data_IF_629988618898
#
_entry.id   IF_629988618898
#
_cell.length_a   1.000
_cell.length_b   1.000
_cell.length_c   1.000
_cell.angle_alpha   90.00
_cell.angle_beta   90.00
_cell.angle_gamma   90.00
#
_symmetry.space_group_name_H-M   'P 1'
#
loop_
_entity.id
_entity.type
_entity.pdbx_description
1 polymer ?
#
# COMPACT_ATOMS: atom_id res chain seq x y z
N UNK A 1 6.89 -11.81 12.46
CA UNK A 1 6.08 -12.00 11.60
C UNK A 1 4.52 -12.76 11.98
N UNK A 2 3.97 -12.52 11.24
CA UNK A 2 2.49 -12.97 11.86
C UNK A 2 1.99 -14.46 10.57
N UNK A 3 1.39 -15.60 11.53
CA UNK A 3 1.39 -16.30 11.28
C UNK A 3 -0.28 -16.54 11.81
N UNK A 4 -1.11 -17.50 10.81
CA UNK A 4 -2.19 -18.15 11.38
C UNK A 4 -3.27 -19.46 10.53
N UNK A 5 -3.40 -20.50 11.20
CA UNK A 5 -3.96 -21.57 10.59
C UNK A 5 -4.96 -21.61 9.29
N UNK A 6 -5.16 -22.40 8.73
CA UNK A 6 -7.03 -22.38 7.89
C UNK A 6 -7.94 -21.83 8.45
N UNK A 7 -8.37 -22.22 9.49
CA UNK A 7 -9.75 -21.99 10.30
C UNK A 7 -9.59 -20.24 11.04
N UNK A 8 -8.10 -20.10 11.16
CA UNK A 8 -7.82 -19.03 11.98
C UNK A 8 -8.48 -17.90 11.54
N UNK A 9 -9.60 -16.71 12.25
CA UNK A 9 -9.59 -15.19 11.89
C UNK A 9 -8.24 -14.39 11.74
N UNK A 10 -7.77 -14.00 10.72
CA UNK A 10 -6.73 -13.65 10.84
C UNK A 10 -5.39 -14.16 10.73
N UNK A 11 -4.25 -13.32 11.46
CA UNK A 11 -2.83 -13.70 12.13
C UNK A 11 -2.35 -14.15 13.45
N UNK A 12 -2.98 -14.70 14.63
CA UNK A 12 -3.59 -14.87 15.58
C UNK A 12 -1.46 -15.32 16.49
N UNK A 13 -0.85 -16.23 15.55
CA UNK A 13 0.37 -16.58 16.53
C UNK A 13 1.36 -15.36 15.78
N UNK A 14 2.31 -15.75 16.10
CA UNK A 14 3.48 -14.90 16.34
C UNK A 14 5.52 -15.56 15.97
N UNK A 15 5.55 -15.25 14.93
CA UNK A 15 6.89 -16.15 14.67
C UNK A 15 8.05 -15.32 14.16
N UNK A 16 9.59 -15.84 14.27
CA UNK A 16 10.80 -15.17 14.18
C UNK A 16 11.47 -15.92 12.94
N UNK A 17 12.13 -15.08 12.17
CA UNK A 17 12.68 -16.24 10.97
C UNK A 17 13.19 -16.31 11.47
N UNK A 18 14.56 -17.75 11.50
CA UNK A 18 15.78 -17.71 12.03
C UNK A 18 16.75 -17.73 10.76
N UNK A 19 16.25 -18.54 9.59
CA UNK A 19 17.12 -18.69 8.38
C UNK A 19 16.44 -18.21 7.19
N UNK A 20 17.00 -18.04 6.08
CA UNK A 20 16.73 -17.99 4.64
C UNK A 20 17.68 -18.05 3.50
N UNK A 21 17.59 -19.58 3.19
CA UNK A 21 17.73 -20.16 1.86
C UNK A 21 17.96 -18.95 0.84
N UNK A 22 19.36 -18.37 1.01
CA UNK A 22 19.85 -17.41 -0.48
C UNK A 22 19.57 -17.83 -1.73
N UNK A 23 19.30 -19.27 -1.91
CA UNK A 23 19.24 -19.87 -3.52
C UNK A 23 17.18 -19.96 -3.77
N UNK A 24 17.48 -19.18 -4.52
CA UNK A 24 15.72 -19.12 -4.79
C UNK A 24 15.51 -20.64 -6.30
N UNK A 25 14.62 -21.60 -6.05
CA UNK A 25 14.46 -22.54 -7.56
C UNK A 25 14.03 -21.39 -8.46
N UNK A 26 14.79 -21.36 -9.49
CA UNK A 26 14.82 -20.20 -10.89
C UNK A 26 13.73 -20.86 -11.67
N UNK A 27 13.07 -22.36 -10.91
CA UNK A 27 12.07 -22.96 -12.10
C UNK A 27 10.97 -22.76 -11.53
N UNK A 28 10.77 -22.69 -10.18
CA UNK A 28 9.26 -22.17 -9.45
C UNK A 28 9.25 -21.51 -8.82
N UNK A 29 10.31 -20.32 -9.30
CA UNK A 29 10.36 -19.11 -8.49
C UNK A 29 9.83 -19.45 -6.70
N UNK A 30 10.41 -20.24 -6.19
CA UNK A 30 10.17 -20.68 -4.91
C UNK A 30 11.47 -20.68 -3.89
N UNK A 31 11.29 -20.09 -2.50
CA UNK A 31 12.73 -19.76 -1.50
C UNK A 31 12.40 -20.84 -0.60
N UNK A 32 13.51 -21.12 0.17
CA UNK A 32 12.99 -21.74 1.57
C UNK A 32 13.20 -21.04 2.91
N UNK A 33 12.77 -21.17 3.66
CA UNK A 33 13.00 -19.91 4.64
C UNK A 33 12.55 -20.84 6.06
N UNK A 34 12.99 -20.72 7.14
CA UNK A 34 12.72 -21.76 8.12
C UNK A 34 12.49 -20.75 9.47
N UNK A 35 11.76 -20.60 10.29
CA UNK A 35 10.85 -19.76 11.40
C UNK A 35 10.64 -20.28 12.70
N UNK A 36 11.24 -19.98 13.49
CA UNK A 36 10.73 -20.58 15.07
C UNK A 36 9.32 -19.15 15.73
N UNK A 37 8.55 -20.47 16.27
CA UNK A 37 7.28 -20.14 16.64
C UNK A 37 7.22 -20.40 17.98
N UNK A 38 5.99 -19.84 19.09
CA UNK A 38 6.16 -20.17 20.47
C UNK A 38 4.55 -20.93 20.30
N UNK A 39 4.54 -22.47 20.56
CA UNK A 39 3.68 -23.20 20.45
C UNK A 39 3.19 -23.66 21.71
N UNK A 40 2.79 -22.76 22.47
CA UNK A 40 2.47 -23.20 24.10
C UNK A 40 1.45 -24.05 24.33
N UNK A 41 0.34 -24.06 23.27
CA UNK A 41 -0.73 -24.99 23.21
C UNK A 41 -0.99 -26.10 22.22
N UNK A 42 0.38 -26.12 21.87
CA UNK A 42 0.80 -27.63 21.13
C UNK A 42 -0.63 -27.49 19.55
N UNK A 43 -1.36 -26.59 19.26
CA UNK A 43 -2.06 -26.44 18.26
C UNK A 43 -1.57 -26.20 16.68
N UNK A 44 -0.17 -25.92 16.95
CA UNK A 44 0.33 -25.84 15.31
C UNK A 44 1.00 -27.27 15.15
N UNK A 45 0.56 -28.23 14.47
CA UNK A 45 0.45 -29.47 14.56
C UNK A 45 1.65 -29.71 13.02
N UNK A 46 2.64 -30.79 13.29
CA UNK A 46 3.66 -31.00 12.03
C UNK A 46 2.46 -31.67 11.17
N UNK A 47 3.02 -31.67 9.81
CA UNK A 47 2.21 -31.77 8.61
C UNK A 47 1.13 -30.43 8.16
N UNK A 48 0.98 -29.66 9.25
CA UNK A 48 -0.34 -28.40 8.60
C UNK A 48 0.37 -27.66 7.57
N UNK A 49 -0.80 -26.82 7.00
CA UNK A 49 -0.68 -25.55 6.30
C UNK A 49 -0.83 -24.57 7.00
N UNK A 50 -0.04 -23.52 7.00
CA UNK A 50 -0.14 -22.15 7.73
C UNK A 50 -0.25 -20.89 6.71
N UNK A 51 -0.58 -19.71 7.45
CA UNK A 51 -0.77 -18.79 6.42
C UNK A 51 0.03 -18.01 7.47
N UNK A 52 0.84 -17.06 6.74
CA UNK A 52 2.70 -16.40 7.11
C UNK A 52 2.11 -15.24 6.16
N UNK A 53 2.46 -13.71 7.45
CA UNK A 53 2.17 -12.21 6.53
C UNK A 53 4.02 -12.00 7.17
N UNK A 54 4.93 -11.85 6.11
CA UNK A 54 6.10 -11.36 6.51
C UNK A 54 6.37 -9.77 6.20
N UNK A 55 5.82 -9.12 6.65
CA UNK A 55 6.45 -7.78 6.79
C UNK A 55 7.58 -7.50 6.46
N UNK A 56 7.64 -7.15 5.14
CA UNK A 56 8.81 -6.72 4.18
C UNK A 56 8.84 -5.24 3.60
N UNK A 57 10.27 -4.92 4.20
CA UNK A 57 10.42 -3.11 4.32
C UNK A 57 9.87 -2.76 5.00
N UNK A 58 9.77 -1.80 5.94
CA UNK A 58 9.88 -0.51 6.85
C UNK A 58 10.05 0.36 6.00
N UNK A 59 9.71 0.84 4.70
CA UNK A 59 9.89 2.31 4.46
C UNK A 59 9.94 3.48 4.97
N UNK A 60 10.41 3.94 6.23
CA UNK A 60 10.41 4.54 6.75
C UNK A 60 9.98 6.07 7.03
N UNK A 61 10.52 6.63 5.26
CA UNK A 61 9.93 7.69 4.68
C UNK A 61 9.46 7.80 3.37
N UNK A 62 8.52 6.57 3.43
CA UNK A 62 7.28 6.85 2.26
C UNK A 62 6.33 7.88 2.70
N UNK A 63 6.32 8.61 1.67
CA UNK A 63 5.39 9.72 1.62
C UNK A 63 4.31 8.75 1.19
N UNK A 64 3.04 9.07 1.73
CA UNK A 64 1.65 8.06 1.13
C UNK A 64 0.85 9.30 0.76
N UNK A 65 0.50 9.22 -0.85
CA UNK A 65 -0.80 10.25 -1.25
C UNK A 65 -2.23 9.54 -1.54
N UNK A 66 -3.37 9.84 -1.41
CA UNK A 66 -4.30 9.63 -2.52
C UNK A 66 -3.90 9.41 -3.51
N UNK A 67 -4.60 8.14 -3.89
CA UNK A 67 -4.21 7.42 -5.21
C UNK A 67 -4.51 8.45 -6.43
N UNK A 68 -6.03 9.52 -6.11
CA UNK A 68 -6.61 10.60 -6.85
C UNK A 68 -5.80 11.75 -6.85
N UNK A 69 -4.75 11.68 -6.37
CA UNK A 69 -3.87 13.09 -6.19
C UNK A 69 -2.87 12.93 -7.15
N UNK A 70 -2.17 11.71 -7.57
CA UNK A 70 -1.29 10.95 -8.75
C UNK A 70 -2.12 11.40 -10.44
N UNK A 71 -1.81 12.22 -10.59
CA UNK A 71 -2.51 12.82 -12.12
C UNK A 71 -1.12 11.74 -13.40
N UNK A 72 -1.93 11.44 -14.19
CA UNK A 72 -0.76 10.91 -15.59
C UNK A 72 -0.96 12.08 -16.83
N UNK A 73 -0.02 12.22 -17.30
CA UNK A 73 -0.01 12.85 -18.70
C UNK A 73 0.70 12.47 -19.49
N UNK A 74 -0.29 11.77 -20.61
CA UNK A 74 0.72 11.09 -21.58
C UNK A 74 1.07 10.01 -21.44
N UNK A 75 1.13 9.53 -19.95
CA UNK A 75 1.77 8.17 -19.55
C UNK A 75 2.63 8.55 -18.71
N UNK A 76 2.79 9.89 -18.15
CA UNK A 76 3.88 10.32 -17.30
C UNK A 76 3.21 10.84 -15.93
N UNK A 77 3.27 9.79 -14.56
CA UNK A 77 2.38 10.66 -13.46
C UNK A 77 3.41 11.45 -13.64
N UNK A 78 2.45 12.29 -12.48
CA UNK A 78 2.72 13.64 -12.15
C UNK A 78 1.46 14.35 -10.80
N UNK A 79 2.46 15.12 -9.84
CA UNK A 79 1.68 15.46 -8.80
C UNK A 79 1.54 16.86 -8.57
N UNK A 80 0.65 17.56 -7.97
CA UNK A 80 0.55 18.98 -7.64
C UNK A 80 0.71 19.32 -6.79
N UNK A 81 2.01 20.32 -6.21
CA UNK A 81 2.39 21.03 -5.54
C UNK A 81 1.87 22.26 -4.99
N UNK A 82 1.28 23.07 -3.84
CA UNK A 82 0.95 24.21 -3.34
C UNK A 82 2.80 24.56 -3.18
N UNK A 83 3.24 25.54 -3.82
CA UNK A 83 4.84 26.06 -3.45
C UNK A 83 4.32 27.21 -2.55
N UNK A 84 5.34 27.78 -2.33
CA UNK A 84 5.15 29.03 -1.21
C UNK A 84 4.55 30.53 -1.93
N UNK A 85 3.31 30.99 -1.25
CA UNK A 85 2.56 32.27 -1.62
C UNK A 85 1.70 31.22 -2.43
N UNK A 86 1.13 29.85 -2.37
CA UNK A 86 -0.16 29.37 -2.64
C UNK A 86 -0.15 29.10 -4.11
N UNK A 87 0.56 28.88 -5.09
CA UNK A 87 0.85 28.72 -6.30
C UNK A 87 0.93 27.20 -6.41
N UNK A 88 0.78 26.61 -7.35
CA UNK A 88 0.22 25.71 -7.76
C UNK A 88 1.58 24.87 -8.76
N UNK A 89 2.37 24.30 -8.81
CA UNK A 89 3.34 23.34 -9.57
C UNK A 89 2.90 22.36 -9.55
N UNK A 90 3.53 21.81 -10.84
CA UNK A 90 3.17 20.15 -11.43
C UNK A 90 4.85 20.03 -11.13
N UNK A 91 4.72 18.95 -10.42
CA UNK A 91 6.08 18.14 -10.23
C UNK A 91 6.00 16.67 -10.81
N UNK A 92 6.89 15.83 -11.68
CA UNK A 92 6.83 15.05 -12.21
C UNK A 92 6.94 13.48 -10.78
N UNK A 93 6.32 12.89 -10.78
CA UNK A 93 6.45 11.74 -9.57
C UNK A 93 6.55 10.45 -10.02
N UNK A 94 7.32 10.11 -9.06
CA UNK A 94 7.52 8.22 -9.08
C UNK A 94 6.59 7.77 -8.24
N UNK A 95 5.47 7.39 -8.40
CA UNK A 95 4.78 6.61 -7.69
C UNK A 95 5.27 5.37 -7.55
N UNK A 96 5.15 4.73 -6.36
CA UNK A 96 5.83 3.17 -5.98
C UNK A 96 4.19 1.93 -5.13
N UNK A 97 4.49 1.16 -4.42
CA UNK A 97 3.63 0.45 -3.80
C UNK A 97 2.49 1.18 -3.53
N UNK A 98 1.10 0.23 -3.96
CA UNK A 98 -0.10 0.29 -3.42
C UNK A 98 -0.24 0.29 -2.19
N UNK A 99 -1.04 0.85 -1.21
CA UNK A 99 -1.12 0.28 0.08
C UNK A 99 -2.76 0.29 0.40
N UNK A 100 -3.72 0.30 -1.15
CA UNK A 100 -4.83 -0.01 -0.76
C UNK A 100 -5.68 1.48 -0.25
N UNK A 101 -5.52 2.34 1.12
CA UNK A 101 -5.48 3.74 1.32
C UNK A 101 -4.93 4.45 0.55
N UNK A 102 -3.92 4.26 0.12
CA UNK A 102 -3.15 5.24 -0.59
C UNK A 102 -1.97 4.48 -1.26
N UNK A 103 -0.91 5.49 -2.39
CA UNK A 103 0.12 5.61 -3.15
C UNK A 103 0.86 5.71 -2.49
N UNK A 104 2.12 5.10 -2.61
CA UNK A 104 3.34 5.32 -1.66
C UNK A 104 4.14 6.30 -3.33
N UNK A 105 4.32 7.18 -3.01
CA UNK A 105 5.05 8.14 -3.51
C UNK A 105 6.51 8.21 -3.48
N UNK A 106 7.63 7.28 -4.44
CA UNK A 106 8.91 7.17 -4.17
C UNK A 106 9.98 8.69 -4.19
N UNK A 107 9.37 9.55 -4.93
CA UNK A 107 9.95 10.67 -5.75
C UNK A 107 9.27 11.99 -6.37
N UNK A 108 9.52 12.93 -6.00
CA UNK A 108 8.82 14.37 -6.51
C UNK A 108 7.95 15.09 -5.61
N UNK A 109 8.25 14.56 -4.08
CA UNK A 109 7.54 15.07 -2.82
C UNK A 109 8.19 14.97 -2.26
N UNK A 110 8.18 16.48 -1.04
CA UNK A 110 8.91 16.33 0.22
C UNK A 110 8.32 16.15 1.34
N UNK A 111 8.20 15.87 2.68
CA UNK A 111 7.52 15.82 4.09
C UNK A 111 7.30 16.96 4.43
N UNK A 112 7.71 18.39 3.18
CA UNK A 112 7.02 20.17 4.12
C UNK A 112 6.31 20.08 2.73
N UNK A 113 5.79 19.58 1.68
CA UNK A 113 5.39 19.67 0.62
C UNK A 113 3.79 19.83 0.69
N UNK A 114 2.75 20.61 0.34
CA UNK A 114 1.20 20.25 0.30
C UNK A 114 1.09 20.19 -0.98
N UNK A 115 0.73 18.66 -1.09
CA UNK A 115 -0.16 18.05 -1.89
C UNK A 115 -1.52 18.50 -2.26
N UNK A 116 -1.79 18.77 -3.66
CA UNK A 116 -2.88 18.90 -4.20
C UNK A 116 -3.97 17.59 -4.07
N UNK A 117 -4.66 16.79 -2.99
CA UNK A 117 -5.30 15.69 -3.08
C UNK A 117 -7.19 15.84 -3.60
N UNK A 118 -7.41 16.74 -3.84
CA UNK A 118 -8.63 17.35 -4.40
C UNK A 118 -8.65 18.33 -5.03
N UNK A 119 -9.03 18.31 -6.22
CA UNK A 119 -9.84 19.24 -7.49
C UNK A 119 -8.59 19.49 -8.01
N UNK A 120 -7.95 18.73 -8.50
CA UNK A 120 -6.77 18.81 -9.53
C UNK A 120 -7.27 19.25 -11.04
N UNK A 121 -8.61 18.86 -11.48
CA UNK A 121 -8.99 19.44 -12.59
C UNK A 121 -9.53 21.09 -12.46
N UNK A 122 -9.30 21.85 -11.49
CA UNK A 122 -9.62 22.96 -10.95
C UNK A 122 -8.65 23.64 -10.88
N UNK A 123 -7.50 22.54 -10.12
CA UNK A 123 -5.94 23.21 -9.77
C UNK A 123 -4.96 23.25 -10.94
N UNK A 124 -5.28 24.14 -12.12
CA UNK A 124 -3.68 23.81 -12.95
C UNK A 124 -2.63 24.15 -12.56
N UNK A 125 -1.56 24.39 -12.97
CA UNK A 125 -0.44 24.85 -13.01
C UNK A 125 -0.59 26.07 -12.86
N UNK A 126 0.03 27.33 -12.54
CA UNK A 126 0.39 28.45 -12.47
C UNK A 126 -1.06 29.82 -11.71
N UNK A 127 -2.12 29.02 -11.12
CA UNK A 127 -2.66 29.33 -10.57
C UNK A 127 -3.08 29.21 -8.94
N UNK A 128 -3.06 30.27 -8.11
CA UNK A 128 -2.98 30.64 -7.12
C UNK A 128 -4.18 29.85 -6.35
N UNK A 129 -4.40 29.06 -5.59
CA UNK A 129 -5.25 28.17 -4.72
C UNK A 129 -5.10 28.82 -3.76
N UNK A 130 -6.19 28.85 -2.93
CA UNK A 130 -6.73 28.72 -1.11
C UNK A 130 -6.54 27.45 -0.85
N UNK A 131 -5.21 26.54 -0.23
CA UNK A 131 -5.48 25.23 0.04
C UNK A 131 -6.63 25.23 1.50
N UNK A 132 -7.33 24.18 1.06
CA UNK A 132 -7.53 23.90 2.58
C UNK A 132 -7.00 22.54 3.32
N UNK A 133 -6.70 22.96 4.28
CA UNK A 133 -5.48 21.63 5.41
C UNK A 133 -6.27 20.39 5.35
N UNK A 134 -6.25 19.45 5.27
CA UNK A 134 -6.45 18.22 5.30
C UNK A 134 -5.10 18.01 6.08
N UNK A 135 -5.55 16.58 7.03
CA UNK A 135 -4.20 16.31 7.73
C UNK A 135 -4.03 14.97 7.14
N UNK A 136 -2.68 14.98 6.66
CA UNK A 136 -1.95 13.69 6.36
C UNK A 136 -2.55 12.43 7.11
N UNK A 137 -3.61 11.37 6.85
CA UNK A 137 -3.91 10.48 7.74
C UNK A 137 -5.37 10.29 7.37
N UNK A 138 -6.16 10.99 6.81
CA UNK A 138 -7.46 11.00 6.61
C UNK A 138 -7.68 10.00 5.20
N UNK A 139 -7.27 9.03 4.66
CA UNK A 139 -8.32 8.51 4.01
C UNK A 139 -9.62 8.85 3.59
N UNK A 140 -10.08 9.58 2.63
CA UNK A 140 -11.08 9.64 2.35
C UNK A 140 -11.70 8.53 2.00
N UNK A 141 -13.13 8.24 2.85
CA UNK A 141 -13.64 7.24 2.20
C UNK A 141 -14.02 7.01 1.08
N UNK A 142 -13.91 5.72 0.61
CA UNK A 142 -13.53 5.14 -0.75
C UNK A 142 -15.31 4.99 -1.48
N UNK A 143 -15.78 5.99 -1.50
CA UNK A 143 -17.29 5.99 -1.94
C UNK A 143 -17.15 5.77 -3.31
N UNK A 144 -17.53 4.58 -3.40
CA UNK A 144 -18.69 3.44 -4.30
C UNK A 144 -18.13 3.21 -5.72
N UNK A 145 -17.36 2.00 -5.20
CA UNK A 145 -17.69 0.65 -6.38
C UNK A 145 -17.82 -0.91 -5.98
N UNK A 146 -18.73 -0.98 -4.93
CA UNK A 146 -19.20 -2.25 -5.20
C UNK A 146 -20.12 -2.72 -6.51
N UNK A 147 -19.43 -2.36 -7.17
CA UNK A 147 -20.14 -3.25 -7.75
C UNK A 147 -19.81 -5.10 -7.98
N UNK A 148 -20.95 -5.67 -7.21
CA UNK A 148 -21.07 -7.21 -6.77
C UNK A 148 -21.14 -7.54 -8.08
N UNK A 149 -20.09 -8.56 -8.06
CA UNK A 149 -19.62 -10.04 -8.77
C UNK A 149 -20.50 -10.96 -8.64
N UNK A 150 -21.96 -11.13 -8.07
CA UNK A 150 -22.34 -11.98 -7.81
C UNK A 150 -22.12 -13.30 -8.53
N UNK A 151 -21.75 -14.50 -7.85
CA UNK A 151 -21.88 -15.59 -8.19
C UNK A 151 -23.43 -15.64 -8.26
N UNK A 152 -23.51 -16.49 -9.96
CA UNK A 152 -24.80 -17.31 -9.80
C UNK A 152 -24.23 -18.88 -10.43
N UNK A 153 -23.81 -19.77 -9.60
CA UNK A 153 -24.10 -21.22 -9.99
C UNK A 153 -25.63 -21.69 -9.62
N UNK A 154 -26.02 -22.31 -10.80
CA UNK A 154 -27.29 -23.29 -10.50
C UNK A 154 -27.58 -23.52 -12.16
N UNK A 155 -27.14 -24.52 -12.50
CA UNK A 155 -28.28 -25.75 -12.42
C UNK A 155 -29.68 -26.20 -13.12
N UNK A 156 -29.58 -26.64 -14.01
CA UNK A 156 -30.34 -27.24 -14.41
C UNK A 156 -29.60 -28.79 -16.14
#
# INVERSE_FOLDING_TARGET
MEMGLGDDEGYPYSGVVDFIDPTIDAGTGTGRLRATCANPDGVIAPGLFIRVRIPHGRRADALVVPERAVGSDQGKPFVLVVGEGGRVERRAARPGSDLGAGRVVESGVGPDDRVVVEGLLKARPGIKVSPKDRPAGEAAPAEGNAATRTSEANGS
#
